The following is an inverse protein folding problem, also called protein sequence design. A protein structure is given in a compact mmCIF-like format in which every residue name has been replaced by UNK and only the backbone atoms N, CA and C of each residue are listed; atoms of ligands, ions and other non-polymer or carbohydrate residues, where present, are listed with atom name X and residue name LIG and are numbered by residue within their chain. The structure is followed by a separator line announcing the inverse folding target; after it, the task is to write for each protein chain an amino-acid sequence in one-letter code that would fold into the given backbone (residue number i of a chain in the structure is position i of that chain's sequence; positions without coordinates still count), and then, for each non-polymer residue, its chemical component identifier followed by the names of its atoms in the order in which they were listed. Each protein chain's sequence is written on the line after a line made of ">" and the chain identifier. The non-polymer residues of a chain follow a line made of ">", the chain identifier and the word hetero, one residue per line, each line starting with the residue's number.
data_IF_211961275505
#
_entry.id   IF_211961275505
#
_cell.length_a   1.000
_cell.length_b   1.000
_cell.length_c   1.000
_cell.angle_alpha   90.00
_cell.angle_beta   90.00
_cell.angle_gamma   90.00
#
_symmetry.space_group_name_H-M   'P 1'
#
loop_
_entity.id
_entity.type
_entity.pdbx_description
1 polymer ?
#
# COMPACT_ATOMS: atom_id res chain seq x y z
N UNK A 1 -43.20 4.80 32.24
CA UNK A 1 -42.38 5.70 31.27
C UNK A 1 -40.77 5.59 31.78
N UNK A 2 -39.86 4.68 31.03
CA UNK A 2 -38.76 4.82 30.46
C UNK A 2 -38.22 3.46 30.10
N UNK A 3 -37.83 3.32 28.68
CA UNK A 3 -37.84 2.09 28.08
C UNK A 3 -36.19 2.06 28.17
N UNK A 4 -35.75 0.78 28.57
CA UNK A 4 -34.60 0.65 28.97
C UNK A 4 -33.73 -0.29 27.83
N UNK A 5 -33.07 0.59 26.88
CA UNK A 5 -32.31 -0.07 25.37
C UNK A 5 -31.11 -0.73 25.89
N UNK A 6 -30.91 -1.68 26.47
CA UNK A 6 -29.98 -2.78 26.04
C UNK A 6 -28.88 -2.25 24.89
N UNK A 7 -28.19 -1.89 24.78
CA UNK A 7 -26.85 -1.50 23.91
C UNK A 7 -26.63 -3.07 23.98
N UNK A 8 -26.58 -4.47 22.74
CA UNK A 8 -26.15 -5.99 23.22
C UNK A 8 -24.63 -5.17 22.39
N UNK A 9 -23.71 -4.91 23.12
CA UNK A 9 -22.33 -4.68 22.27
C UNK A 9 -21.59 -6.07 22.34
N UNK A 10 -21.99 -6.87 20.92
CA UNK A 10 -21.69 -8.23 20.07
C UNK A 10 -20.12 -7.88 19.38
N UNK A 11 -18.87 -7.48 19.59
CA UNK A 11 -17.97 -7.34 19.02
C UNK A 11 -16.89 -8.88 18.72
N UNK A 12 -17.86 -9.34 18.41
CA UNK A 12 -17.12 -10.86 18.08
C UNK A 12 -16.62 -11.14 16.31
N UNK A 13 -15.33 -10.48 16.48
CA UNK A 13 -14.60 -10.97 15.18
C UNK A 13 -15.02 -12.47 14.04
N UNK A 14 -15.51 -12.13 13.49
CA UNK A 14 -15.89 -13.16 12.28
C UNK A 14 -14.51 -13.23 11.67
N UNK A 15 -13.78 -14.26 12.31
CA UNK A 15 -12.73 -15.01 10.90
C UNK A 15 -13.86 -15.97 9.81
N UNK A 16 -13.95 -15.51 8.99
CA UNK A 16 -14.91 -16.15 8.09
C UNK A 16 -13.98 -17.01 7.71
N UNK A 17 -14.63 -18.45 8.03
CA UNK A 17 -13.95 -19.61 7.46
C UNK A 17 -14.92 -19.98 6.46
N UNK A 18 -14.55 -19.91 5.29
CA UNK A 18 -15.65 -20.54 3.99
C UNK A 18 -14.92 -21.48 3.59
N UNK A 19 -15.48 -23.19 3.74
CA UNK A 19 -14.73 -24.09 3.07
C UNK A 19 -16.21 -24.99 2.40
N UNK A 20 -16.20 -23.73 0.82
CA UNK A 20 -16.96 -24.07 0.15
C UNK A 20 -15.95 -24.07 -1.39
N UNK A 21 -16.14 -25.24 -2.21
CA UNK A 21 -15.54 -25.45 -3.42
C UNK A 21 -15.78 -24.12 -4.22
N UNK A 22 -14.76 -23.00 -3.92
CA UNK A 22 -14.37 -22.09 -4.54
C UNK A 22 -14.48 -21.74 -6.04
N UNK A 23 -15.30 -21.74 -7.21
CA UNK A 23 -15.31 -21.12 -7.99
C UNK A 23 -14.62 -19.51 -7.80
N UNK A 24 -13.16 -19.33 -8.39
CA UNK A 24 -12.71 -17.78 -7.71
C UNK A 24 -14.02 -17.27 -8.36
N UNK A 25 -14.59 -16.39 -6.72
CA UNK A 25 -15.25 -14.99 -7.11
C UNK A 25 -14.82 -14.39 -7.90
N UNK A 26 -15.87 -13.58 -8.61
CA UNK A 26 -15.03 -12.44 -9.45
C UNK A 26 -14.89 -11.49 -8.66
N UNK A 27 -13.11 -11.74 -9.22
CA UNK A 27 -12.24 -10.42 -7.55
C UNK A 27 -12.86 -8.94 -8.82
N UNK A 28 -13.95 -8.06 -7.87
CA UNK A 28 -14.95 -7.54 -8.42
C UNK A 28 -14.87 -5.87 -8.30
N UNK A 29 -14.04 -5.53 -7.48
CA UNK A 29 -13.73 -4.24 -7.28
C UNK A 29 -12.39 -3.90 -6.54
N UNK A 30 -11.42 -3.44 -7.01
CA UNK A 30 -10.46 -2.25 -6.59
C UNK A 30 -10.77 -1.15 -5.75
N UNK A 31 -9.96 -0.52 -4.92
CA UNK A 31 -10.30 0.90 -4.90
C UNK A 31 -9.58 1.57 -5.75
N UNK A 32 -10.04 2.89 -6.22
CA UNK A 32 -9.78 3.53 -8.07
C UNK A 32 -10.33 4.56 -7.51
N UNK A 33 -9.74 5.68 -8.09
CA UNK A 33 -9.34 7.51 -7.71
C UNK A 33 -8.95 7.26 -6.33
N UNK A 34 -7.70 6.67 -6.24
CA UNK A 34 -6.86 6.73 -5.05
C UNK A 34 -6.23 8.53 -4.94
N UNK A 35 -6.79 8.36 -3.48
CA UNK A 35 -5.69 10.03 -3.05
C UNK A 35 -5.08 10.04 -1.95
N UNK A 36 -3.93 10.30 -1.58
CA UNK A 36 -3.43 10.66 -0.41
C UNK A 36 -3.95 12.20 0.50
N UNK A 37 -4.19 12.15 1.77
CA UNK A 37 -4.29 12.97 2.59
C UNK A 37 -3.43 13.26 3.96
N UNK A 38 -3.43 14.19 4.56
CA UNK A 38 -1.96 14.23 5.15
C UNK A 38 -1.45 15.61 5.39
N UNK A 39 -0.48 15.71 6.20
CA UNK A 39 0.03 17.40 6.22
C UNK A 39 1.61 17.08 5.18
N UNK A 40 2.17 16.23 4.66
CA UNK A 40 2.96 16.15 4.17
C UNK A 40 3.17 15.27 3.20
N UNK A 41 3.88 15.53 1.70
CA UNK A 41 4.00 14.00 1.16
C UNK A 41 5.13 13.03 1.75
N UNK A 42 5.72 13.24 3.05
CA UNK A 42 6.66 12.55 3.47
C UNK A 42 5.92 11.71 4.59
N UNK A 43 4.08 11.92 4.57
CA UNK A 43 3.68 11.38 6.00
C UNK A 43 3.10 9.89 5.46
N UNK A 44 3.90 9.35 4.15
CA UNK A 44 3.65 7.51 3.81
C UNK A 44 4.81 7.15 3.10
N UNK A 45 4.99 6.23 3.15
CA UNK A 45 5.81 5.45 2.33
C UNK A 45 5.30 4.64 1.15
N UNK A 46 5.88 4.71 -0.26
CA UNK A 46 5.00 3.35 -0.73
C UNK A 46 6.53 2.10 -0.91
N UNK A 47 5.86 0.89 -1.03
CA UNK A 47 6.61 0.01 -1.17
C UNK A 47 6.55 -0.86 -2.24
N UNK A 48 7.21 -0.81 -3.59
CA UNK A 48 6.80 -1.82 -4.65
C UNK A 48 7.88 -3.19 -3.97
N UNK A 49 7.23 -4.24 -5.23
CA UNK A 49 7.97 -5.28 -4.94
C UNK A 49 8.81 -6.01 -5.66
N UNK A 50 10.65 -6.20 -5.56
CA UNK A 50 11.23 -6.68 -6.02
C UNK A 50 11.99 -7.94 -5.64
N UNK A 51 11.43 -8.96 -6.95
CA UNK A 51 11.83 -10.49 -6.06
C UNK A 51 11.20 -11.04 -4.42
N UNK A 52 11.68 -11.30 -3.88
CA UNK A 52 10.84 -11.48 -2.52
C UNK A 52 10.75 -10.39 -1.50
N UNK A 53 11.47 -8.79 -1.82
CA UNK A 53 11.77 -8.41 -1.17
C UNK A 53 10.58 -7.19 -1.44
N UNK A 54 10.22 -6.04 -0.83
CA UNK A 54 9.39 -4.59 -0.77
C UNK A 54 10.61 -3.88 -0.42
N UNK A 55 10.70 -3.25 -1.63
CA UNK A 55 11.20 -1.72 -1.28
C UNK A 55 10.94 -0.58 -1.52
N UNK A 56 11.25 0.33 -1.21
CA UNK A 56 11.11 1.83 -1.38
C UNK A 56 10.91 2.82 -2.97
N UNK A 57 9.93 2.97 -3.25
CA UNK A 57 9.59 3.22 -4.68
C UNK A 57 8.92 4.67 -4.11
N UNK A 58 9.22 6.06 -5.41
CA UNK A 58 8.49 7.02 -5.24
C UNK A 58 7.02 7.39 -5.00
N UNK A 59 6.82 8.38 -3.98
CA UNK A 59 5.42 8.23 -3.43
C UNK A 59 5.11 8.98 -4.30
N UNK A 60 4.08 8.44 -5.60
CA UNK A 60 3.18 9.08 -7.32
C UNK A 60 1.84 7.74 -6.74
N UNK A 61 0.92 8.55 -6.71
CA UNK A 61 -0.30 7.87 -7.07
C UNK A 61 -0.47 6.70 -8.24
N UNK A 62 0.49 6.97 -8.87
CA UNK A 62 0.42 5.38 -9.74
C UNK A 62 0.79 4.72 -8.99
N UNK A 63 2.19 4.63 -8.25
CA UNK A 63 2.61 3.59 -7.35
C UNK A 63 1.55 3.42 -6.65
N UNK A 64 1.20 4.26 -5.53
CA UNK A 64 0.12 3.78 -4.83
C UNK A 64 -0.97 2.99 -5.54
N UNK A 65 -1.33 2.95 -7.08
CA UNK A 65 -2.82 2.20 -7.31
C UNK A 65 -2.04 1.33 -7.77
N UNK A 66 -0.77 0.94 -7.84
CA UNK A 66 -0.09 -0.65 -8.62
C UNK A 66 0.24 -1.28 -7.43
N UNK A 67 0.81 -0.79 -6.48
CA UNK A 67 0.42 -1.41 -4.91
C UNK A 67 -1.03 -2.06 -4.46
N UNK A 68 -1.89 -1.18 -4.67
CA UNK A 68 -3.38 -1.56 -3.86
C UNK A 68 -4.33 -2.40 -5.12
N UNK A 69 -3.55 -2.83 -6.74
CA UNK A 69 -4.02 -3.75 -7.25
C UNK A 69 -3.59 -4.78 -7.16
N UNK A 70 -2.62 -5.39 -5.98
CA UNK A 70 -2.70 -6.98 -5.43
C UNK A 70 -3.75 -7.52 -4.97
N UNK A 71 -3.88 -8.94 -4.29
CA UNK A 71 -4.34 -9.67 -3.06
C UNK A 71 -3.68 -10.66 -2.50
N UNK A 72 -4.39 -10.94 -1.60
CA UNK A 72 -3.49 -12.60 -0.78
C UNK A 72 -2.90 -13.31 -1.32
N UNK A 73 -3.32 -13.71 -2.66
CA UNK A 73 -2.03 -14.86 -3.23
C UNK A 73 -0.89 -14.01 -4.03
N UNK A 74 -1.42 -12.66 -4.33
CA UNK A 74 -0.31 -11.91 -5.27
C UNK A 74 -0.70 -10.56 -4.95
N UNK A 75 0.87 -10.85 -3.59
CA UNK A 75 0.83 -9.12 -2.65
C UNK A 75 1.68 -8.32 -3.64
N UNK A 76 1.80 -6.86 -4.71
CA UNK A 76 2.24 -5.85 -4.96
C UNK A 76 3.06 -4.97 -4.27
N UNK A 77 2.93 -5.26 -2.90
CA UNK A 77 3.68 -3.91 -2.12
C UNK A 77 2.54 -3.76 -0.52
N UNK A 78 3.18 -2.80 -0.22
CA UNK A 78 2.23 -2.19 0.68
C UNK A 78 2.33 0.05 0.93
N UNK A 79 1.90 0.45 1.07
CA UNK A 79 1.22 1.68 1.54
C UNK A 79 1.86 2.31 3.13
N UNK A 80 2.66 2.53 4.02
CA UNK A 80 2.47 2.69 5.06
C UNK A 80 2.22 4.11 5.14
N UNK A 81 0.90 3.88 6.15
CA UNK A 81 0.31 5.38 6.39
C UNK A 81 0.80 5.83 7.72
N UNK A 82 1.28 7.10 7.81
CA UNK A 82 1.80 7.64 8.68
C UNK A 82 3.43 7.59 9.18
N UNK A 83 4.20 7.04 7.91
CA UNK A 83 5.25 6.82 7.56
C UNK A 83 6.12 7.70 8.61
N UNK A 84 6.47 7.24 9.98
CA UNK A 84 7.57 8.60 11.20
C UNK A 84 6.91 8.11 12.17
N UNK A 85 5.70 7.08 12.36
CA UNK A 85 5.14 6.96 13.76
C UNK A 85 6.41 6.76 14.88
N UNK A 86 7.72 6.33 14.84
CA UNK A 86 8.86 5.77 15.58
C UNK A 86 9.51 6.87 15.32
N UNK A 87 9.44 8.32 14.99
CA UNK A 87 10.51 9.18 14.99
C UNK A 87 10.39 10.33 16.18
N UNK A 88 11.13 11.22 16.50
CA UNK A 88 11.13 11.66 17.54
C UNK A 88 10.60 12.84 17.63
N UNK A 89 10.10 13.30 16.64
CA UNK A 89 8.82 14.59 16.01
C UNK A 89 7.69 14.30 15.19
N UNK A 90 7.10 12.73 15.73
CA UNK A 90 6.02 12.04 15.38
C UNK A 90 4.64 13.09 16.42
N UNK A 91 3.76 13.57 15.54
CA UNK A 91 3.15 14.34 16.19
C UNK A 91 1.47 13.31 16.18
N UNK A 92 1.08 12.79 17.32
CA UNK A 92 0.41 11.51 17.58
C UNK A 92 -1.08 12.19 16.87
N UNK A 93 -1.37 13.79 16.84
CA UNK A 93 -2.36 13.84 16.76
C UNK A 93 -3.04 14.05 15.28
N UNK A 94 -2.10 13.93 14.66
CA UNK A 94 -2.42 13.84 13.05
C UNK A 94 -2.21 12.41 12.94
N UNK A 95 -3.48 12.40 11.32
CA UNK A 95 -3.16 11.11 10.89
C UNK A 95 -3.06 11.46 9.45
N UNK A 96 -2.96 10.35 8.48
CA UNK A 96 -1.83 10.12 6.91
C UNK A 96 -3.55 9.44 6.26
N UNK A 97 -3.94 9.41 5.77
CA UNK A 97 -5.22 8.52 5.03
C UNK A 97 -5.26 8.61 3.48
N UNK A 98 -5.63 7.07 3.18
CA UNK A 98 -5.98 6.59 1.76
C UNK A 98 -7.38 6.55 1.46
N UNK A 99 -7.66 7.21 0.12
CA UNK A 99 -9.41 7.67 0.18
C UNK A 99 -9.53 6.99 -1.48
N UNK A 100 -10.41 6.70 -1.80
CA UNK A 100 -11.12 6.25 -3.12
C UNK A 100 -12.62 5.83 -2.83
N UNK A 101 -12.99 4.98 -4.35
CA UNK A 101 -13.88 4.61 -4.68
C UNK A 101 -14.11 3.26 -4.74
N UNK A 102 -14.65 2.40 -4.09
CA UNK A 102 -14.99 0.87 -4.00
C UNK A 102 -16.87 0.68 -4.20
N UNK A 103 -16.86 -0.19 -4.78
CA UNK A 103 -18.31 -0.58 -5.33
C UNK A 103 -19.12 0.97 -5.32
N UNK A 104 -18.77 1.65 -6.48
CA UNK A 104 -19.23 3.26 -5.94
C UNK A 104 -19.75 4.03 -5.16
N UNK A 105 -18.92 3.81 -3.44
CA UNK A 105 -19.01 3.94 -2.46
C UNK A 105 -17.66 4.84 -1.94
N UNK A 106 -17.65 5.71 -1.43
CA UNK A 106 -16.48 6.47 -0.91
C UNK A 106 -15.96 5.40 0.33
N UNK A 107 -14.58 5.16 0.21
CA UNK A 107 -13.69 4.68 1.13
C UNK A 107 -12.76 5.12 1.83
N UNK A 108 -12.07 5.49 2.67
CA UNK A 108 -11.37 6.43 3.72
C UNK A 108 -10.27 5.03 4.32
N UNK A 109 -9.84 4.87 4.55
CA UNK A 109 -8.05 3.87 5.25
C UNK A 109 -7.87 5.33 6.26
N UNK A 110 -7.04 4.90 6.87
CA UNK A 110 -6.52 6.13 7.92
C UNK A 110 -5.24 5.69 9.07
N UNK A 111 -4.65 6.36 9.08
CA UNK A 111 -3.23 5.94 10.38
C UNK A 111 -4.37 6.31 11.85
N UNK A 112 -3.91 5.79 12.76
CA UNK A 112 -4.45 6.46 14.09
C UNK A 112 -4.15 7.56 14.61
N UNK A 113 -5.04 8.26 15.82
CA UNK A 113 -4.48 9.46 16.38
C UNK A 113 -3.95 8.82 17.71
N UNK A 114 -4.18 9.93 18.74
CA UNK A 114 -4.03 10.22 19.64
C UNK A 114 -5.67 9.63 20.70
N UNK A 115 -6.25 10.37 19.99
CA UNK A 115 -8.00 11.00 20.02
C UNK A 115 -8.85 9.38 19.97
N UNK A 116 -7.79 8.63 18.61
CA UNK A 116 -8.78 7.43 18.25
C UNK A 116 -8.16 6.22 19.41
N UNK A 117 -6.90 6.58 20.07
CA UNK A 117 -6.89 5.27 21.10
C UNK A 117 -7.28 5.51 22.55
N UNK A 118 -7.22 7.05 23.09
CA UNK A 118 -7.87 7.08 23.96
C UNK A 118 -8.99 8.34 24.07
N UNK A 119 -9.69 8.47 23.43
CA UNK A 119 -10.84 8.82 23.03
C UNK A 119 -10.67 10.46 23.55
N UNK A 120 -11.97 11.48 23.34
CA UNK A 120 -11.47 12.55 23.48
C UNK A 120 -10.86 13.55 24.59
N UNK A 121 -11.28 12.74 25.81
CA UNK A 121 -10.46 12.95 26.77
C UNK A 121 -8.88 12.52 27.37
N UNK A 122 -8.24 11.84 26.20
CA UNK A 122 -6.93 11.19 26.08
C UNK A 122 -6.89 10.21 27.40
N UNK A 123 -7.90 9.28 28.22
CA UNK A 123 -7.78 8.67 29.02
C UNK A 123 -7.09 7.72 28.66
N UNK A 124 -5.53 7.89 29.19
CA UNK A 124 -4.26 6.86 29.07
C UNK A 124 -4.04 5.65 30.04
N UNK A 125 -5.60 5.40 30.81
CA UNK A 125 -5.87 4.35 31.84
C UNK A 125 -5.82 3.13 31.24
N UNK A 126 -5.83 1.64 31.90
CA UNK A 126 -5.95 0.39 31.56
C UNK A 126 -7.61 0.29 31.78
N UNK A 127 -7.73 0.99 32.85
CA UNK A 127 -9.26 0.88 33.03
C UNK A 127 -10.20 1.44 32.58
N UNK A 128 -9.38 1.85 31.10
CA UNK A 128 -10.95 3.09 30.19
C UNK A 128 -11.54 2.52 29.49
N UNK A 129 -12.40 2.58 28.97
CA UNK A 129 -13.02 1.78 27.80
C UNK A 129 -12.79 2.62 26.32
N UNK A 130 -11.17 2.26 26.08
CA UNK A 130 -11.38 2.91 25.33
C UNK A 130 -10.59 1.86 24.10
N UNK A 131 -10.18 2.03 22.71
CA UNK A 131 -9.94 1.41 21.47
C UNK A 131 -8.42 1.03 22.63
N UNK A 132 -7.82 1.79 22.63
CA UNK A 132 -6.33 1.13 23.63
C UNK A 132 -6.71 -0.05 24.44
N UNK A 133 -7.16 -0.05 25.62
CA UNK A 133 -7.54 -1.11 26.13
C UNK A 133 -8.17 -2.48 25.56
N UNK A 134 -9.81 -2.08 24.83
CA UNK A 134 -9.50 -2.97 23.64
C UNK A 134 -8.47 -3.78 23.18
N UNK A 135 -8.08 -3.05 22.18
CA UNK A 135 -6.81 -4.11 21.24
C UNK A 135 -5.70 -4.37 22.19
N UNK A 136 -5.55 -4.10 23.08
CA UNK A 136 -4.52 -4.85 24.29
C UNK A 136 -5.09 -6.31 25.04
N UNK A 137 -6.43 -5.67 25.18
CA UNK A 137 -6.75 -6.81 25.83
C UNK A 137 -6.84 -7.79 25.00
N UNK A 138 -7.31 -7.73 23.45
CA UNK A 138 -7.09 -8.84 22.21
C UNK A 138 -5.95 -9.15 21.97
N UNK A 139 -4.68 -8.22 22.28
CA UNK A 139 -3.04 -8.93 22.19
C UNK A 139 -2.95 -10.01 22.77
N UNK A 140 -3.49 -9.61 24.12
CA UNK A 140 -3.30 -10.57 25.51
C UNK A 140 -3.82 -11.78 25.13
N UNK A 141 -5.19 -11.66 24.72
CA UNK A 141 -6.11 -13.06 24.74
C UNK A 141 -5.24 -13.79 23.77
N UNK A 142 -4.92 -13.21 22.44
CA UNK A 142 -4.34 -14.42 21.39
C UNK A 142 -2.70 -14.15 21.36
N UNK A 143 -2.36 -13.69 22.37
CA UNK A 143 -0.54 -14.42 22.98
C UNK A 143 -1.14 -15.28 24.09
N UNK A 144 -2.06 -15.87 24.17
CA UNK A 144 -2.15 -17.23 25.32
C UNK A 144 -1.89 -16.15 26.51
N UNK A 145 -2.61 -14.97 27.00
CA UNK A 145 -2.46 -14.57 28.20
C UNK A 145 -3.41 -13.93 28.73
N UNK A 146 -4.73 -14.42 28.15
CA UNK A 146 -6.34 -13.53 28.37
C UNK A 146 -6.40 -14.11 30.27
N UNK A 147 -5.83 -14.50 30.51
CA UNK A 147 -5.61 -14.52 31.76
C UNK A 147 -5.58 -13.43 32.84
N UNK A 148 -4.65 -12.81 32.15
CA UNK A 148 -4.11 -11.51 33.02
C UNK A 148 -4.94 -10.43 32.60
N UNK A 149 -5.96 -10.34 31.78
CA UNK A 149 -7.06 -9.22 31.15
C UNK A 149 -7.57 -8.90 32.43
N UNK A 150 -7.94 -7.55 33.17
CA UNK A 150 -8.38 -6.74 34.02
C UNK A 150 -7.74 -7.10 35.37
N UNK A 151 -6.15 -7.20 35.26
CA UNK A 151 -5.44 -7.61 36.61
C UNK A 151 -4.78 -6.37 36.87
N UNK A 152 -3.73 -6.05 37.61
CA UNK A 152 -2.47 -5.38 37.97
C UNK A 152 -1.60 -5.30 36.82
N UNK A 153 -1.06 -6.72 36.89
CA UNK A 153 0.02 -7.09 35.83
C UNK A 153 -0.15 -6.59 34.04
N UNK A 154 -1.63 -6.78 33.96
CA UNK A 154 -2.29 -6.03 32.60
C UNK A 154 -2.17 -4.76 32.28
N UNK A 155 -2.45 -4.08 33.28
CA UNK A 155 -2.25 -2.48 33.76
C UNK A 155 -0.32 -1.86 33.50
N UNK A 156 0.16 -2.98 34.31
CA UNK A 156 1.35 -2.58 34.02
C UNK A 156 2.18 -2.55 32.79
N UNK A 157 1.79 -3.58 32.48
CA UNK A 157 1.98 -4.16 31.07
C UNK A 157 1.83 -3.35 29.62
N UNK A 158 0.26 -2.72 30.01
CA UNK A 158 -0.15 -2.07 29.23
C UNK A 158 0.20 -0.34 29.13
N UNK A 159 0.80 0.09 30.12
CA UNK A 159 1.34 1.27 30.63
C UNK A 159 2.67 1.28 29.96
N UNK A 160 3.52 0.04 30.42
CA UNK A 160 4.50 0.06 29.39
C UNK A 160 4.69 -0.16 28.37
N UNK A 161 3.84 -0.63 27.68
CA UNK A 161 3.75 -0.69 26.19
C UNK A 161 3.40 0.63 25.41
N UNK A 162 2.39 1.48 26.17
CA UNK A 162 2.39 3.14 25.60
C UNK A 162 3.84 3.63 26.15
N UNK A 163 4.60 3.62 26.96
CA UNK A 163 5.87 4.29 27.38
C UNK A 163 6.84 3.73 26.41
N UNK A 164 6.69 2.91 25.43
CA UNK A 164 7.73 1.95 24.40
C UNK A 164 6.86 2.72 22.91
N UNK A 165 6.22 3.58 23.42
CA UNK A 165 5.36 4.58 21.83
C UNK A 165 5.00 3.03 21.31
N UNK A 166 4.45 2.25 21.62
CA UNK A 166 3.75 0.90 21.09
C UNK A 166 2.59 1.26 20.61
N UNK A 167 1.49 2.39 21.14
CA UNK A 167 0.06 2.68 20.01
C UNK A 167 0.80 3.22 19.06
N UNK A 168 1.71 4.13 19.53
CA UNK A 168 2.02 4.75 18.15
C UNK A 168 2.70 3.32 16.65
N UNK A 169 3.42 2.89 16.97
CA UNK A 169 3.91 1.76 16.41
C UNK A 169 3.11 0.90 15.72
N UNK A 170 1.42 0.90 16.06
CA UNK A 170 0.43 0.02 15.95
C UNK A 170 -0.33 1.18 14.80
N UNK A 171 0.11 2.34 14.83
CA UNK A 171 -1.35 3.43 14.21
C UNK A 171 -1.11 4.03 12.86
N UNK A 172 0.02 2.94 11.92
CA UNK A 172 0.53 3.42 10.91
C UNK A 172 0.61 2.11 9.85
N UNK A 173 -1.07 1.55 9.70
CA UNK A 173 -1.23 0.80 8.32
C UNK A 173 -0.58 0.55 7.46
N UNK A 174 0.06 -0.78 7.11
CA UNK A 174 0.43 -0.91 6.13
C UNK A 174 -0.38 -1.78 4.97
N UNK A 175 -0.63 -0.53 3.86
CA UNK A 175 -2.39 -0.69 3.14
C UNK A 175 -1.80 -1.89 2.38
N UNK A 176 -1.82 -2.96 2.16
CA UNK A 176 -1.54 -3.88 0.63
C UNK A 176 -1.99 -4.10 -0.22
N UNK A 177 -3.95 -3.51 0.10
CA UNK A 177 -4.38 -4.34 -1.48
C UNK A 177 -5.89 -3.63 -0.35
N UNK A 178 -6.87 -3.00 -1.45
CA UNK A 178 -8.56 -2.85 -1.18
C UNK A 178 -9.06 -3.62 -1.80
N UNK A 179 -9.68 -4.80 -1.80
CA UNK A 179 -10.59 -5.65 -2.66
C UNK A 179 -12.49 -6.13 -1.88
N UNK A 180 -13.04 -5.44 -3.23
CA UNK A 180 -14.36 -5.91 -2.74
C UNK A 180 -14.99 -7.05 -4.07
N UNK A 181 -15.80 -7.75 -3.00
CA UNK A 181 -16.58 -9.31 -3.86
C UNK A 181 -17.73 -8.16 -4.03
N UNK A 182 -18.28 -8.38 -5.34
CA UNK A 182 -19.22 -7.48 -5.64
C UNK A 182 -20.54 -8.08 -5.69
N UNK A 183 -20.07 -9.31 -5.52
CA UNK A 183 -22.09 -9.96 -5.08
C UNK A 183 -22.24 -10.35 -3.82
N UNK A 184 -21.11 -10.14 -2.73
CA UNK A 184 -22.11 -9.77 -1.64
C UNK A 184 -21.46 -8.53 -1.03
N UNK A 185 -20.76 -7.66 -1.10
CA UNK A 185 -20.68 -6.28 -1.13
C UNK A 185 -19.30 -6.10 -0.16
N UNK A 186 -18.82 -7.38 0.26
CA UNK A 186 -17.64 -7.41 1.29
C UNK A 186 -16.52 -6.79 0.51
N UNK A 187 -16.18 -5.87 1.83
CA UNK A 187 -15.08 -5.64 1.48
C UNK A 187 -13.94 -5.87 1.80
N UNK A 188 -12.61 -6.10 1.94
CA UNK A 188 -11.16 -6.62 3.07
C UNK A 188 -10.10 -5.68 2.28
N UNK A 189 -9.36 -5.22 2.81
CA UNK A 189 -8.06 -4.62 3.78
C UNK A 189 -7.42 -5.68 3.77
N UNK A 190 -6.10 -5.74 3.13
CA UNK A 190 -5.15 -6.13 3.04
C UNK A 190 -4.22 -5.41 3.89
N UNK A 191 -3.19 -5.93 4.67
CA UNK A 191 -2.40 -5.54 5.79
C UNK A 191 -1.31 -6.10 5.65
N UNK A 192 -0.43 -5.59 5.28
CA UNK A 192 1.05 -6.20 5.51
C UNK A 192 1.64 -5.79 7.00
N UNK A 193 2.02 -6.72 7.70
CA UNK A 193 2.44 -6.60 9.18
C UNK A 193 3.54 -7.93 8.89
N UNK A 194 3.79 -8.17 10.56
CA UNK A 194 4.91 -9.26 10.71
C UNK A 194 4.25 -10.77 11.07
N UNK A 195 4.22 -11.79 10.05
CA UNK A 195 4.12 -13.01 10.22
C UNK A 195 4.60 -13.52 11.51
N UNK A 196 5.96 -13.03 11.99
CA UNK A 196 6.71 -13.57 13.51
C UNK A 196 6.56 -12.17 14.41
N UNK A 197 5.92 -11.63 14.96
CA UNK A 197 5.55 -10.59 15.59
C UNK A 197 6.68 -10.59 16.90
N UNK A 198 7.17 -12.25 17.32
CA UNK A 198 7.64 -12.08 18.50
C UNK A 198 9.27 -12.40 18.01
N UNK A 199 9.69 -12.62 16.43
CA UNK A 199 11.15 -12.51 16.18
C UNK A 199 11.33 -11.31 15.87
N UNK A 200 10.60 -10.08 16.01
CA UNK A 200 10.67 -8.81 15.91
C UNK A 200 10.76 -8.09 16.98
N UNK A 201 9.82 -8.59 17.83
CA UNK A 201 10.49 -7.51 19.33
C UNK A 201 11.74 -8.35 19.79
N UNK A 202 12.00 -9.67 19.20
CA UNK A 202 13.14 -10.04 19.99
C UNK A 202 14.95 -9.54 19.69
N UNK A 203 14.48 -8.74 18.64
CA UNK A 203 15.43 -7.86 18.09
C UNK A 203 16.63 -7.03 19.28
N UNK A 204 17.82 -6.81 19.50
CA UNK A 204 18.22 -5.34 20.75
C UNK A 204 17.59 -4.23 20.07
N UNK A 205 17.25 -3.47 19.03
CA UNK A 205 16.98 -2.61 18.98
C UNK A 205 15.64 -2.06 18.72
N UNK A 206 14.66 -3.19 19.11
CA UNK A 206 13.37 -3.00 19.04
C UNK A 206 12.73 -2.41 20.42
N UNK A 207 13.30 -2.41 21.46
CA UNK A 207 13.06 -2.02 22.92
C UNK A 207 11.39 -2.88 23.26
N UNK A 208 11.49 -3.76 22.32
CA UNK A 208 10.21 -4.89 23.21
C UNK A 208 10.08 -6.07 23.42
N UNK A 209 11.81 -6.63 24.08
CA UNK A 209 12.05 -7.39 24.31
C UNK A 209 11.40 -8.44 25.67
N UNK A 210 10.90 -7.68 26.69
CA UNK A 210 10.04 -7.59 27.32
C UNK A 210 8.82 -8.55 26.73
N UNK A 211 8.44 -7.61 25.89
CA UNK A 211 6.97 -8.22 25.16
C UNK A 211 7.12 -9.53 24.46
N UNK A 212 8.31 -9.51 23.81
CA UNK A 212 8.70 -10.90 23.04
C UNK A 212 9.07 -11.77 23.62
N UNK A 213 8.97 -12.04 25.19
CA UNK A 213 9.27 -13.02 26.27
C UNK A 213 7.59 -13.36 26.83
N UNK A 214 6.42 -12.49 26.63
CA UNK A 214 5.20 -13.10 26.69
C UNK A 214 4.47 -13.79 25.44
N UNK A 215 5.20 -13.46 23.97
CA UNK A 215 4.71 -13.64 23.31
C UNK A 215 4.75 -15.59 22.70
N UNK A 216 3.74 -16.45 22.40
CA UNK A 216 4.28 -17.40 21.93
C UNK A 216 5.04 -17.56 20.29
N UNK A 217 5.82 -18.45 19.92
CA UNK A 217 6.62 -18.42 18.93
C UNK A 217 5.53 -18.17 17.33
N UNK A 218 5.78 -17.36 16.48
CA UNK A 218 5.08 -17.34 15.20
C UNK A 218 3.87 -16.61 15.90
N UNK A 219 4.29 -16.01 16.84
CA UNK A 219 2.73 -14.68 17.14
C UNK A 219 2.58 -13.54 16.30
N UNK A 220 1.33 -13.82 16.06
CA UNK A 220 0.62 -13.07 14.28
C UNK A 220 -0.50 -11.57 15.29
N UNK A 221 0.34 -10.02 14.72
CA UNK A 221 -0.20 -9.17 14.68
C UNK A 221 0.15 -8.28 14.00
N UNK A 222 -1.22 -7.42 13.52
CA UNK A 222 -1.46 -6.76 12.62
C UNK A 222 -1.01 -5.18 13.31
N UNK A 223 -0.46 -4.17 12.18
CA UNK A 223 -1.08 -2.84 13.13
C UNK A 223 -2.65 -2.44 13.08
N UNK A 224 -3.41 -1.82 13.39
CA UNK A 224 -4.56 -0.86 13.54
C UNK A 224 -5.06 -0.26 12.39
N UNK A 225 -5.77 -0.44 11.30
CA UNK A 225 -6.53 0.48 10.43
C UNK A 225 -7.94 1.09 10.85
N UNK A 226 -7.88 2.55 10.72
CA UNK A 226 -8.94 3.41 11.06
C UNK A 226 -9.98 2.93 9.73
N UNK A 227 -11.04 2.73 9.52
CA UNK A 227 -11.71 3.15 8.03
C UNK A 227 -12.98 3.92 7.97
N UNK A 228 -13.53 4.70 6.95
CA UNK A 228 -14.81 5.68 7.22
C UNK A 228 -15.56 4.73 5.57
N UNK A 229 -16.36 4.33 5.99
CA UNK A 229 -17.52 3.77 4.54
C UNK A 229 -19.21 4.22 4.98
N UNK A 230 -19.15 4.81 3.93
CA UNK A 230 -20.54 5.29 4.23
C UNK A 230 -20.96 6.17 5.85
N UNK A 231 -20.24 7.36 6.26
CA UNK A 231 -20.47 7.94 7.12
C UNK A 231 -20.26 6.85 8.77
N UNK A 232 -20.05 5.94 8.29
CA UNK A 232 -19.92 5.12 9.80
C UNK A 232 -17.98 4.47 9.69
N UNK A 233 -17.45 5.15 10.70
CA UNK A 233 -15.98 4.84 11.48
C UNK A 233 -15.67 3.78 12.13
N UNK A 234 -14.82 3.04 11.97
CA UNK A 234 -15.10 1.59 12.88
C UNK A 234 -12.91 1.39 12.84
N UNK A 235 -12.33 0.24 13.26
CA UNK A 235 -11.17 0.12 13.42
C UNK A 235 -10.90 -1.39 13.15
N UNK A 236 -10.12 -2.16 12.80
CA UNK A 236 -9.79 -3.37 12.24
C UNK A 236 -8.66 -3.46 12.63
N UNK A 237 -8.37 -4.51 12.58
CA UNK A 237 -6.80 -5.14 13.05
C UNK A 237 -7.12 -7.31 12.97
N UNK A 238 -5.92 -7.88 13.10
CA UNK A 238 -5.86 -9.33 13.00
C UNK A 238 -4.89 -9.26 13.89
N UNK A 239 -4.83 -11.00 14.15
CA UNK A 239 -4.09 -11.47 14.88
C UNK A 239 -3.30 -13.22 14.52
N UNK A 240 -4.11 -13.54 13.53
CA UNK A 240 -4.06 -14.35 11.72
C UNK A 240 -3.69 -13.76 10.82
N UNK A 241 -2.43 -14.35 10.20
CA UNK A 241 -1.93 -13.76 8.96
C UNK A 241 -1.79 -15.04 7.89
N UNK A 242 -1.90 -14.71 6.78
CA UNK A 242 -0.96 -15.46 6.06
C UNK A 242 0.49 -15.38 5.36
N UNK A 243 1.61 -16.37 5.17
CA UNK A 243 2.85 -15.49 5.19
C UNK A 243 2.27 -15.16 3.22
N UNK A 244 3.25 -13.32 3.24
CA UNK A 244 3.03 -12.89 2.18
C UNK A 244 3.66 -13.30 0.79
N UNK A 245 4.86 -14.11 1.50
CA UNK A 245 6.13 -14.13 0.74
C UNK A 245 6.88 -13.09 0.39
N UNK A 246 6.75 -12.25 1.19
CA UNK A 246 7.48 -10.60 0.88
C UNK A 246 8.14 -10.58 2.52
N UNK A 247 9.17 -9.61 2.21
CA UNK A 247 9.40 -9.19 3.08
C UNK A 247 9.97 -7.76 2.95
N UNK A 248 10.11 -6.96 4.27
CA UNK A 248 10.79 -5.79 4.06
C UNK A 248 12.70 -5.64 3.29
N UNK A 249 13.31 -5.36 2.27
CA UNK A 249 14.55 -5.09 1.78
C UNK A 249 15.77 -5.53 2.62
N UNK A 250 16.77 -6.13 2.36
CA UNK A 250 18.21 -6.09 2.99
C UNK A 250 18.29 -4.91 3.19
N UNK A 251 19.10 -4.61 4.55
CA UNK A 251 19.56 -3.14 5.64
C UNK A 251 18.26 -2.81 5.83
N UNK A 252 17.20 -3.18 6.19
CA UNK A 252 16.05 -2.57 7.05
C UNK A 252 16.04 -3.97 7.92
N UNK A 253 14.67 -3.83 8.53
CA UNK A 253 14.81 -5.26 9.54
C UNK A 253 14.52 -6.32 9.20
N UNK A 254 14.51 -6.59 8.01
CA UNK A 254 13.81 -7.99 7.02
C UNK A 254 13.02 -8.97 7.30
N UNK A 255 12.31 -8.34 8.27
CA UNK A 255 10.98 -8.88 9.49
C UNK A 255 9.74 -8.58 8.60
N UNK A 256 10.05 -6.94 8.70
CA UNK A 256 8.51 -6.79 8.42
C UNK A 256 7.83 -6.93 6.67
N UNK A 257 6.33 -6.65 6.58
CA UNK A 257 5.75 -6.79 5.57
C UNK A 257 5.88 -8.66 5.36
N UNK A 258 6.01 -9.34 6.16
CA UNK A 258 6.30 -11.15 5.70
C UNK A 258 4.50 -11.48 6.18
N UNK A 259 3.51 -11.16 6.60
CA UNK A 259 2.34 -11.50 6.98
C UNK A 259 1.42 -10.63 6.47
N UNK A 260 0.43 -11.34 5.69
CA UNK A 260 -0.86 -10.70 5.18
C UNK A 260 -1.70 -10.99 6.16
N UNK A 261 -2.50 -9.50 6.84
CA UNK A 261 -3.73 -10.09 7.41
C UNK A 261 -4.85 -9.20 6.73
N UNK A 262 -5.90 -10.42 6.15
CA UNK A 262 -6.98 -10.21 5.78
C UNK A 262 -8.26 -9.66 6.56
N UNK A 263 -8.05 -8.16 6.90
CA UNK A 263 -9.58 -8.13 7.77
C UNK A 263 -11.02 -7.21 6.58
N UNK A 264 -12.01 -7.47 6.74
CA UNK A 264 -12.97 -6.86 6.60
C UNK A 264 -14.07 -6.31 7.04
N UNK A 265 -14.98 -5.75 6.01
CA UNK A 265 -16.56 -5.09 6.54
C UNK A 265 -17.16 -5.08 5.51
N UNK A 266 -18.85 -5.56 5.98
CA UNK A 266 -19.75 -5.47 5.09
C UNK A 266 -20.14 -4.21 4.51
N UNK A 267 -19.72 -4.00 2.91
CA UNK A 267 -19.83 -2.96 2.42
C UNK A 267 -21.13 -2.57 1.41
N UNK A 268 -21.67 -2.12 0.53
CA UNK A 268 -22.58 -2.10 -0.06
C UNK A 268 -22.18 -2.80 -2.17
N UNK A 269 -22.86 -3.89 -2.30
CA UNK A 269 -22.77 -4.69 -3.29
C UNK A 269 -23.05 -3.68 -4.34
N UNK A 270 -22.36 -3.30 -5.90
CA UNK A 270 -22.60 -2.72 -6.27
C UNK A 270 -24.50 -3.03 -7.20
N UNK A 271 -24.57 -1.97 -7.88
CA UNK A 271 -26.30 -2.68 -8.49
C UNK A 271 -25.59 -2.81 -10.47
N UNK A 272 -25.95 -4.18 -10.66
CA UNK A 272 -26.00 -4.83 -11.52
C UNK A 272 -25.44 -3.62 -12.87
N UNK A 273 -24.92 -3.20 -13.68
CA UNK A 273 -25.05 -2.20 -15.03
C UNK A 273 -25.96 -3.40 -15.41
N UNK A 274 -27.42 -2.85 -16.23
CA UNK A 274 -28.28 -3.53 -16.63
C UNK A 274 -26.69 -3.47 -18.56
N UNK A 275 -27.09 -4.91 -18.68
CA UNK A 275 -26.58 -5.45 -19.59
C UNK A 275 -26.84 -4.64 -20.53
N UNK A 276 -26.28 -3.90 -21.85
CA UNK A 276 -26.99 -2.96 -23.20
C UNK A 276 -27.74 -4.23 -23.81
N UNK A 277 -29.24 -4.25 -23.86
CA UNK A 277 -30.38 -4.63 -24.82
C UNK A 277 -29.54 -4.75 -26.27
N UNK A 278 -29.21 -5.43 -26.74
CA UNK A 278 -28.70 -6.12 -28.33
C UNK A 278 -29.35 -5.48 -29.06
N UNK A 279 -28.73 -3.71 -30.15
CA UNK A 279 -29.64 -3.59 -30.19
C UNK A 279 -29.93 -3.91 -31.52
N UNK A 280 -31.88 -3.92 -32.40
CA UNK A 280 -32.29 -4.57 -33.01
C UNK A 280 -31.10 -4.57 -34.44
N UNK A 281 -31.00 -5.47 -34.76
CA UNK A 281 -30.18 -5.24 -36.22
C UNK A 281 -31.31 -4.78 -37.20
N UNK A 282 -30.62 -3.51 -38.05
CA UNK A 282 -31.53 -2.71 -39.01
C UNK A 282 -32.09 -4.14 -39.91
N UNK A 283 -33.21 -4.51 -40.16
CA UNK A 283 -33.51 -5.31 -41.20
C UNK A 283 -32.80 -4.43 -42.89
N UNK A 284 -32.30 -5.90 -43.26
CA UNK A 284 -31.42 -5.70 -44.85
C UNK A 284 -32.51 -4.92 -45.10
N UNK A 285 -32.24 -3.67 -45.89
CA UNK A 285 -33.25 -3.00 -46.89
C UNK A 285 -33.24 -3.58 -48.18
N UNK A 286 -34.13 -3.83 -48.93
CA UNK A 286 -34.34 -4.87 -50.12
C UNK A 286 -33.67 -3.91 -50.88
N UNK A 287 -32.54 -4.75 -51.18
CA UNK A 287 -31.99 -4.60 -52.36
C UNK A 287 -32.52 -4.01 -53.85
N UNK A 288 -32.07 -2.75 -53.60
CA UNK A 288 -32.68 -1.89 -55.07
C UNK A 288 -32.56 -2.92 -56.75
N UNK A 289 -33.74 -3.30 -57.19
CA UNK A 289 -33.65 -4.14 -58.28
C UNK A 289 -32.78 -3.73 -59.28
N UNK A 290 -31.76 -4.09 -59.92
CA UNK A 290 -30.18 -3.68 -61.02
C UNK A 290 -31.46 -2.95 -61.53
N UNK A 291 -31.06 -1.88 -61.90
CA UNK A 291 -31.11 -0.71 -62.94
C UNK A 291 -30.33 -1.38 -64.22
N UNK A 292 -31.04 -1.81 -64.94
CA UNK A 292 -30.39 -2.20 -66.77
C UNK A 292 -29.22 -1.47 -67.00
N UNK A 293 -28.45 -2.09 -66.66
CA UNK A 293 -26.29 -1.56 -67.20
C UNK A 293 -26.87 -1.35 -68.49
N UNK A 294 -26.80 0.12 -69.06
CA UNK A 294 -26.40 1.32 -69.93
C UNK A 294 -25.49 0.65 -71.09
N UNK A 295 -25.77 0.38 -72.04
CA UNK A 295 -24.58 -1.14 -72.84
C UNK A 295 -23.22 0.46 -73.58
N UNK A 296 -22.02 -0.74 -73.30
CA UNK A 296 -21.13 0.47 -73.00
C UNK A 296 -21.02 0.91 -74.23
N UNK A 297 -20.70 1.92 -74.07
CA UNK A 297 -19.98 3.60 -74.51
C UNK A 297 -18.52 2.67 -75.16
N UNK A 298 -18.16 2.52 -76.57
CA UNK A 298 -16.88 2.51 -77.37
C UNK A 298 -16.13 3.39 -76.41
N UNK A 299 -14.84 2.82 -75.78
CA UNK A 299 -13.52 2.92 -75.03
C UNK A 299 -13.00 4.11 -76.02
N UNK A 300 -12.91 5.23 -76.16
CA UNK A 300 -11.81 6.08 -76.66
C UNK A 300 -10.11 5.38 -76.71
N UNK A 301 -9.50 5.21 -77.75
CA UNK A 301 -8.53 5.02 -78.18
C UNK A 301 -7.33 5.78 -77.23
N UNK A 302 -6.48 5.32 -76.12
CA UNK A 302 -5.29 5.53 -75.71
C UNK A 302 -4.50 6.45 -76.74
N UNK A 303 -4.08 7.68 -76.15
CA UNK A 303 -3.80 8.88 -76.37
C UNK A 303 -2.39 8.75 -76.07
N UNK A 304 -1.22 9.31 -76.73
CA UNK A 304 0.15 7.93 -76.39
C UNK A 304 0.82 9.42 -75.14
N UNK A 305 1.20 8.68 -73.97
CA UNK A 305 1.87 9.34 -72.79
C UNK A 305 3.33 9.90 -73.51
N UNK A 306 3.47 11.24 -73.12
CA UNK A 306 4.13 12.02 -73.61
C UNK A 306 5.47 11.67 -72.29
N UNK A 307 6.81 11.75 -73.27
CA UNK A 307 7.85 10.87 -72.60
C UNK A 307 8.29 12.00 -71.26
N UNK A 308 9.03 11.24 -70.26
CA UNK A 308 9.75 12.05 -69.13
C UNK A 308 10.77 12.82 -69.43
N UNK A 309 10.82 14.56 -69.88
CA UNK A 309 12.03 15.13 -69.75
C UNK A 309 12.86 14.50 -68.16
N UNK A 310 14.43 14.80 -68.86
CA UNK A 310 15.39 14.26 -67.85
C UNK A 310 15.67 15.24 -66.50
N UNK A 311 15.51 14.38 -65.54
CA UNK A 311 15.66 15.59 -63.94
C UNK A 311 17.28 16.40 -64.13
N UNK A 312 17.29 17.43 -64.23
CA UNK A 312 18.41 18.38 -64.14
C UNK A 312 19.16 17.56 -62.90
N UNK A 313 20.51 17.38 -63.03
CA UNK A 313 21.67 16.77 -62.12
C UNK A 313 21.85 17.65 -60.83
N UNK A 314 21.95 17.51 -59.99
CA UNK A 314 21.76 18.66 -58.71
C UNK A 314 23.43 19.19 -58.86
N UNK A 315 23.69 20.16 -58.51
CA UNK A 315 24.67 21.45 -58.60
C UNK A 315 25.42 21.03 -57.47
N UNK A 316 26.69 21.05 -56.74
CA UNK A 316 27.71 20.68 -55.78
C UNK A 316 27.45 21.69 -55.14
N UNK A 317 27.30 21.27 -54.05
CA UNK A 317 26.97 22.77 -52.27
C UNK A 317 28.23 23.17 -52.77
N UNK A 318 28.72 24.70 -52.45
CA UNK A 318 30.00 24.70 -51.66
C UNK A 318 30.10 24.71 -50.17
N UNK A 319 31.70 24.20 -50.49
CA UNK A 319 32.38 23.80 -49.11
C UNK A 319 32.26 25.13 -48.16
N UNK A 320 32.29 24.71 -46.71
CA UNK A 320 32.11 25.71 -45.81
C UNK A 320 33.67 26.20 -45.65
N UNK A 321 33.92 27.64 -45.53
CA UNK A 321 34.98 27.88 -45.25
C UNK A 321 35.40 27.44 -43.48
N UNK A 322 36.92 26.90 -43.43
CA UNK A 322 37.76 26.66 -42.41
C UNK A 322 37.50 27.24 -41.04
N UNK A 323 37.26 27.01 -39.88
CA UNK A 323 37.20 27.21 -38.94
C UNK A 323 38.36 27.33 -38.40
N UNK A 324 38.78 28.22 -37.75
CA UNK A 324 39.87 28.42 -37.09
C UNK A 324 39.48 27.89 -35.52
N UNK A 325 40.70 26.88 -35.27
CA UNK A 325 40.83 26.36 -33.95
C UNK A 325 40.76 27.05 -32.55
N UNK A 326 40.18 27.50 -31.64
CA UNK A 326 40.08 27.73 -30.24
C UNK A 326 41.23 27.14 -29.90
N UNK A 327 42.63 27.80 -29.16
CA UNK A 327 43.21 27.55 -27.94
C UNK A 327 42.74 26.72 -26.85
N UNK A 328 43.57 26.26 -26.17
CA UNK A 328 42.92 25.35 -25.01
C UNK A 328 43.94 26.49 -24.01
N UNK A 329 43.08 27.03 -23.30
CA UNK A 329 44.11 27.70 -22.20
C UNK A 329 44.26 26.21 -21.34
N UNK A 330 45.19 26.41 -21.22
CA UNK A 330 45.79 24.94 -19.56
C UNK A 330 46.04 26.27 -18.51
N UNK A 331 44.99 26.47 -17.67
CA UNK A 331 45.26 26.64 -16.06
C UNK A 331 45.21 25.41 -15.58
N UNK A 332 46.49 25.44 -15.05
CA UNK A 332 46.85 24.38 -14.57
C UNK A 332 46.82 24.48 -12.74
N UNK A 333 45.87 24.02 -12.23
CA UNK A 333 45.61 24.37 -10.87
C UNK A 333 45.61 23.25 -10.09
N UNK A 334 46.44 22.66 -9.37
CA UNK A 334 47.32 21.46 -8.12
C UNK A 334 46.27 20.75 -7.59
N UNK A 335 45.79 19.72 -7.81
CA UNK A 335 45.87 18.96 -6.36
C UNK A 335 46.08 17.61 -7.08
N UNK A 336 47.52 17.06 -6.11
CA UNK A 336 47.95 15.41 -6.08
C UNK A 336 47.26 14.83 -5.11
N UNK A 337 46.73 13.66 -5.13
CA UNK A 337 46.47 12.87 -4.06
C UNK A 337 46.98 11.98 -4.57
N UNK A 338 47.95 10.95 -3.31
CA UNK A 338 47.74 9.83 -3.33
C UNK A 338 48.87 9.84 -1.95
N UNK A 339 48.97 8.96 -0.72
CA UNK A 339 49.77 8.47 0.27
C UNK A 339 49.04 8.83 1.73
N UNK A 340 48.53 7.85 1.98
CA UNK A 340 47.83 8.01 3.55
C UNK A 340 48.71 6.01 3.75
N UNK A 341 50.14 6.96 4.31
CA UNK A 341 50.85 6.17 5.49
C UNK A 341 50.43 5.49 6.49
N UNK A 342 50.22 3.97 6.75
CA UNK A 342 49.93 3.57 7.80
C UNK A 342 50.87 3.71 8.89
N UNK A 343 50.70 4.10 10.07
CA UNK A 343 51.44 4.35 11.52
C UNK A 343 50.70 3.90 12.79
N UNK A 344 50.22 2.57 13.20
CA UNK A 344 50.98 3.16 14.78
C UNK A 344 51.69 1.59 15.35
N UNK A 345 51.73 1.66 16.57
CA UNK A 345 52.39 0.38 17.46
C UNK A 345 53.96 0.35 17.10
N UNK A 346 55.27 0.31 17.84
CA UNK A 346 55.55 0.01 19.11
C UNK A 346 56.61 1.00 19.82
N UNK A 347 56.08 1.47 21.22
CA UNK A 347 57.37 1.78 21.52
C UNK A 347 57.20 1.00 23.37
N UNK A 348 57.88 0.05 23.47
CA UNK A 348 57.20 -0.50 25.32
C UNK A 348 58.33 0.25 25.67
N UNK A 349 57.90 0.82 26.88
CA UNK A 349 58.44 1.45 28.38
C UNK A 349 59.30 -0.03 29.00
N UNK A 350 60.22 0.23 28.46
CA UNK A 350 61.58 -0.16 30.33
C UNK A 350 62.30 0.67 30.40
N UNK A 351 62.36 1.13 31.97
CA UNK A 351 63.73 1.56 32.63
C UNK A 351 63.58 2.07 34.13
N UNK A 352 64.13 0.98 34.68
CA UNK A 352 64.56 0.61 36.01
C UNK A 352 64.03 1.51 37.14
#
# INVERSE_FOLDING_TARGET
>A
MKKICQRVVLGASIAAGVSAIATTPAQAGSLTNVTIGGSANTDYLVYGVQGNNTVLIPNTLANVQQVLDGNSVSPTGNVELRASSELFNFNFFQNTTLSGTIGGQNLTLSSLTAFDWFGPTLNTGYWANTLATKWFNDFLVNAGKGNLVGTSIASDAFNLFGQLKGFQRTSDPNISYVNQDDTTGFITIGLAGHFDLKAYYSRPDSGFALFASLLPNGFQASEVVKYTYNGVTDYRYGFKATSSGLTASVGTDTLSHSGNYEVGFQGIAPTPTPTPTPTPTPTPTPTPTPTPTPTPTPTPTPTPTPTPTPTPTPTPTPTPPVQSTPEPSVVLGLAGVVGFIVTQRKLKKISR
#
